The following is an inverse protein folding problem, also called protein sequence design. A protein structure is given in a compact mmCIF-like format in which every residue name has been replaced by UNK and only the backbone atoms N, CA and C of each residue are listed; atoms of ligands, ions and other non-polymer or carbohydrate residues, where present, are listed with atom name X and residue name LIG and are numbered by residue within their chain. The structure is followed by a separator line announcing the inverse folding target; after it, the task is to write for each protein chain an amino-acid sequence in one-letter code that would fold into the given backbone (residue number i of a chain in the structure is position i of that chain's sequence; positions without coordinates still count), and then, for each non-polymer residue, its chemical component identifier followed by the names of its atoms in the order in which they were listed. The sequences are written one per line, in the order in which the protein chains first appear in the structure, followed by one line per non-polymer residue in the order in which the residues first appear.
data_IF_355802495267
#
_entry.id   IF_355802495267
#
_cell.length_a   1.000
_cell.length_b   1.000
_cell.length_c   1.000
_cell.angle_alpha   90.00
_cell.angle_beta   90.00
_cell.angle_gamma   90.00
#
_symmetry.space_group_name_H-M   'P 1'
#
loop_
_entity.id
_entity.type
_entity.pdbx_description
1 polymer ?
#
# COMPACT_ATOMS: atom_id res chain seq x y z
N UNK A 1 -19.30 -11.18 8.66
CA UNK A 1 -18.85 -10.32 8.10
C UNK A 1 -17.60 -10.41 9.22
N UNK A 2 -16.61 -10.68 8.41
CA UNK A 2 -15.60 -11.64 8.40
C UNK A 2 -14.38 -10.89 9.66
N UNK A 3 -13.54 -11.65 10.40
CA UNK A 3 -13.00 -10.80 11.20
C UNK A 3 -11.90 -10.73 10.95
N UNK A 4 -11.21 -10.64 9.49
CA UNK A 4 -10.40 -10.55 8.76
C UNK A 4 -10.17 -8.63 8.75
N UNK A 5 -11.38 -8.15 8.79
CA UNK A 5 -11.73 -6.99 9.36
C UNK A 5 -10.92 -5.97 10.30
N UNK A 6 -10.69 -7.13 11.05
CA UNK A 6 -10.59 -6.34 12.54
C UNK A 6 -9.06 -6.26 12.40
N UNK A 7 -8.26 -6.93 11.44
CA UNK A 7 -6.53 -6.46 11.04
C UNK A 7 -6.34 -5.35 11.19
N UNK A 8 -6.96 -4.74 10.59
CA UNK A 8 -6.69 -2.97 10.36
C UNK A 8 -6.92 -2.23 11.80
N UNK A 9 -7.37 -2.92 12.44
CA UNK A 9 -7.10 -2.36 14.19
C UNK A 9 -6.01 -2.30 14.82
N UNK A 10 -5.45 -3.57 14.57
CA UNK A 10 -4.18 -3.60 14.76
C UNK A 10 -2.97 -2.50 14.16
N UNK A 11 -3.35 -2.62 13.07
CA UNK A 11 -2.50 -1.08 12.46
C UNK A 11 -2.76 0.32 13.10
N UNK A 12 -4.05 0.55 13.90
CA UNK A 12 -4.67 1.36 14.38
C UNK A 12 -3.91 1.50 15.26
N UNK A 13 -3.65 0.42 16.15
CA UNK A 13 -2.87 0.33 17.78
C UNK A 13 -1.47 0.81 17.55
N UNK A 14 -0.98 0.02 16.54
CA UNK A 14 0.74 0.42 16.29
C UNK A 14 0.20 1.95 15.98
N UNK A 15 0.17 2.57 15.06
CA UNK A 15 -0.08 4.06 14.74
C UNK A 15 0.03 4.80 15.51
N UNK A 16 -0.63 4.38 17.29
CA UNK A 16 -0.87 5.51 18.39
C UNK A 16 0.74 4.91 18.67
N UNK A 17 1.42 3.67 19.02
CA UNK A 17 2.54 3.49 19.34
C UNK A 17 3.78 4.50 18.87
N UNK A 18 3.57 3.84 17.45
CA UNK A 18 4.32 5.17 16.40
C UNK A 18 4.34 6.15 16.42
N UNK A 19 3.14 7.17 16.84
CA UNK A 19 2.96 8.36 17.72
C UNK A 19 3.68 9.18 19.05
N UNK A 20 4.47 8.12 19.33
CA UNK A 20 4.49 8.41 20.86
C UNK A 20 6.60 9.20 20.79
N UNK A 21 6.83 9.32 21.86
CA UNK A 21 8.36 10.01 21.64
C UNK A 21 8.74 10.00 23.06
N UNK A 22 9.96 9.27 23.36
CA UNK A 22 9.99 8.02 22.10
C UNK A 22 9.54 6.88 21.74
N UNK A 23 9.61 6.60 20.51
CA UNK A 23 8.84 5.43 19.69
C UNK A 23 9.23 4.03 20.55
N UNK A 24 8.26 3.32 20.88
CA UNK A 24 8.56 1.57 21.61
C UNK A 24 8.14 1.02 20.68
N UNK A 25 9.12 0.57 19.84
CA UNK A 25 9.44 -0.78 18.70
C UNK A 25 9.03 -1.83 19.09
N UNK A 26 9.65 -2.14 20.37
CA UNK A 26 9.02 -3.83 21.04
C UNK A 26 7.45 -3.68 21.50
N UNK A 27 7.16 -2.77 21.84
CA UNK A 27 5.70 -2.77 21.74
C UNK A 27 4.97 -2.76 20.31
N UNK A 28 5.34 -2.14 19.21
CA UNK A 28 4.94 -1.91 17.74
C UNK A 28 5.05 -3.14 17.53
N UNK A 29 6.09 -4.25 17.77
CA UNK A 29 6.44 -5.60 17.49
C UNK A 29 5.53 -6.29 17.95
N UNK A 30 5.55 -6.27 18.84
CA UNK A 30 4.16 -7.12 19.65
C UNK A 30 3.49 -7.23 19.13
N UNK A 31 2.24 -5.90 18.76
CA UNK A 31 0.82 -5.75 18.09
C UNK A 31 1.46 -6.70 16.67
N UNK A 32 2.43 -6.04 16.05
CA UNK A 32 2.86 -7.00 14.91
C UNK A 32 2.79 -8.90 14.34
N UNK A 33 3.50 -8.55 15.61
CA UNK A 33 4.20 -10.24 15.09
C UNK A 33 3.16 -11.40 16.32
N UNK A 34 2.20 -10.54 17.42
CA UNK A 34 1.18 -11.40 18.00
C UNK A 34 -0.18 -11.42 17.68
N UNK A 35 -0.82 -9.74 17.28
CA UNK A 35 -1.94 -9.55 17.07
C UNK A 35 -2.71 -8.74 18.00
N UNK A 36 -3.65 -8.51 18.16
CA UNK A 36 -4.51 -7.82 19.16
C UNK A 36 -6.24 -7.67 18.76
N UNK A 37 -6.26 -7.98 17.56
CA UNK A 37 -7.99 -7.26 17.41
C UNK A 37 -9.05 -8.65 16.46
N UNK A 38 -7.89 -9.66 15.95
CA UNK A 38 -8.61 -10.61 15.04
C UNK A 38 -8.44 -11.99 15.73
N UNK A 39 -9.04 -11.97 16.88
CA UNK A 39 -9.39 -13.02 17.38
C UNK A 39 -9.66 -14.79 16.90
N UNK A 40 -9.18 -15.48 16.36
CA UNK A 40 -9.45 -16.60 15.49
C UNK A 40 -10.25 -17.21 16.99
N UNK A 41 -11.44 -18.91 16.56
CA UNK A 41 -12.00 -19.56 17.27
C UNK A 41 -11.20 -20.68 18.12
N UNK A 42 -9.68 -20.35 17.57
CA UNK A 42 -8.84 -21.08 18.86
C UNK A 42 -8.38 -20.56 19.98
N UNK A 43 -8.49 -19.18 19.92
CA UNK A 43 -7.61 -18.02 20.87
C UNK A 43 -6.64 -17.39 20.56
N UNK A 44 -6.08 -18.35 19.44
CA UNK A 44 -5.31 -17.43 18.81
C UNK A 44 -5.56 -16.37 17.87
N UNK A 45 -4.73 -15.11 17.98
CA UNK A 45 -5.33 -14.36 16.83
C UNK A 45 -4.00 -14.49 15.26
N UNK A 46 -4.97 -13.26 14.45
CA UNK A 46 -4.33 -13.41 13.26
C UNK A 46 -3.25 -12.18 13.22
N UNK A 47 -2.49 -12.17 12.57
CA UNK A 47 -1.59 -11.33 12.78
C UNK A 47 -0.69 -10.39 11.57
N UNK A 48 -0.22 -9.20 11.40
CA UNK A 48 0.02 -8.50 10.55
C UNK A 48 1.32 -9.13 10.09
N UNK A 49 2.03 -9.71 11.16
CA UNK A 49 3.52 -10.18 10.46
C UNK A 49 3.04 -11.73 10.15
N UNK A 50 1.90 -12.38 10.42
CA UNK A 50 1.71 -14.10 9.27
C UNK A 50 1.09 -13.74 8.73
N UNK A 51 0.26 -12.37 8.01
CA UNK A 51 0.43 -11.97 6.65
C UNK A 51 1.73 -11.85 6.06
N UNK A 52 2.33 -10.87 6.35
CA UNK A 52 3.67 -10.33 5.53
C UNK A 52 4.50 -11.33 5.42
N UNK A 53 4.50 -12.42 6.00
CA UNK A 53 5.36 -13.55 5.68
C UNK A 53 5.15 -14.51 5.66
N UNK A 54 3.80 -14.75 4.70
CA UNK A 54 3.26 -15.71 4.08
C UNK A 54 3.89 -16.27 2.79
N UNK A 55 3.84 -17.17 2.39
CA UNK A 55 4.57 -17.49 0.99
C UNK A 55 4.11 -17.60 0.15
N UNK A 56 3.90 -18.01 -1.07
CA UNK A 56 3.04 -18.57 -2.44
C UNK A 56 1.59 -17.82 -2.04
N UNK A 57 1.70 -16.54 -2.03
CA UNK A 57 0.38 -15.48 -2.31
C UNK A 57 0.49 -14.93 -3.36
N UNK A 58 -0.71 -14.34 -3.80
CA UNK A 58 -1.06 -14.21 -5.16
C UNK A 58 -0.42 -12.86 -5.67
N UNK A 59 0.60 -12.20 -4.80
CA UNK A 59 0.69 -10.80 -5.43
C UNK A 59 2.22 -10.71 -5.78
N UNK A 60 2.47 -9.74 -6.76
CA UNK A 60 3.97 -9.74 -7.24
C UNK A 60 5.68 -9.79 -6.37
N UNK A 61 5.10 -9.31 -5.05
CA UNK A 61 6.35 -8.66 -4.11
C UNK A 61 7.26 -9.97 -3.84
N UNK A 62 7.04 -11.12 -3.74
CA UNK A 62 8.24 -11.94 -3.11
C UNK A 62 8.80 -12.45 -4.32
N UNK A 63 8.33 -12.27 -5.89
CA UNK A 63 8.42 -13.09 -7.18
C UNK A 63 9.58 -11.74 -7.46
N UNK A 64 9.30 -10.77 -7.16
CA UNK A 64 10.06 -9.06 -7.55
C UNK A 64 11.07 -8.89 -6.74
N UNK A 65 10.96 -9.38 -5.59
CA UNK A 65 12.33 -9.39 -4.78
C UNK A 65 13.04 -10.21 -4.68
N UNK A 66 12.71 -11.39 -5.47
CA UNK A 66 13.35 -13.05 -5.11
C UNK A 66 13.10 -13.78 -3.80
N UNK A 67 12.20 -13.11 -2.60
CA UNK A 67 12.63 -13.87 -1.72
C UNK A 67 11.19 -14.19 -0.71
N UNK A 68 10.65 -14.88 -0.52
CA UNK A 68 9.52 -15.48 0.35
C UNK A 68 9.06 -14.52 1.45
N UNK A 69 8.37 -14.16 1.58
CA UNK A 69 8.11 -13.16 3.06
C UNK A 69 8.77 -11.55 2.78
N UNK A 70 8.87 -11.08 1.73
CA UNK A 70 9.97 -9.68 1.25
C UNK A 70 9.05 -8.36 1.78
N UNK A 71 7.92 -9.07 2.45
CA UNK A 71 7.03 -7.86 2.90
C UNK A 71 7.61 -7.88 4.27
N UNK A 72 7.65 -9.23 5.08
CA UNK A 72 7.93 -9.10 6.45
C UNK A 72 9.24 -8.56 6.44
N UNK A 73 10.17 -9.12 5.60
CA UNK A 73 11.62 -8.75 5.65
C UNK A 73 11.70 -7.14 5.61
N UNK A 74 11.33 -5.99 5.16
CA UNK A 74 10.89 -4.96 5.10
C UNK A 74 10.32 -4.26 6.45
N UNK A 75 9.60 -4.69 6.58
CA UNK A 75 9.08 -4.17 7.76
C UNK A 75 9.63 -4.41 9.25
N UNK A 76 9.86 -5.99 9.22
CA UNK A 76 10.78 -6.30 10.45
C UNK A 76 12.10 -5.58 10.39
N UNK A 77 12.78 -5.68 9.48
CA UNK A 77 14.35 -4.65 9.44
C UNK A 77 14.16 -3.37 9.85
N UNK A 78 12.48 -2.79 9.45
CA UNK A 78 12.35 -1.43 10.15
C UNK A 78 12.41 -1.31 11.62
N UNK A 79 11.47 -2.36 12.18
CA UNK A 79 11.05 -2.38 13.62
C UNK A 79 12.15 -2.65 14.58
N UNK A 80 13.39 -3.73 13.72
CA UNK A 80 14.68 -3.96 14.32
C UNK A 80 15.56 -2.60 14.37
N UNK A 81 15.75 -1.94 13.02
CA UNK A 81 16.68 -0.91 12.75
C UNK A 81 18.00 -1.96 12.35
N UNK A 82 17.62 -2.97 11.36
CA UNK A 82 18.40 -3.65 10.45
C UNK A 82 18.23 -3.03 8.87
N UNK A 83 19.40 -4.49 7.96
CA UNK A 83 19.16 -4.13 6.47
C UNK A 83 19.17 -2.40 6.38
N UNK A 84 18.21 -2.45 5.16
CA UNK A 84 18.35 -1.31 5.28
C UNK A 84 18.21 -0.09 5.88
N UNK A 85 17.51 -0.23 7.24
CA UNK A 85 17.30 0.95 7.81
C UNK A 85 18.73 0.53 9.36
N UNK A 86 19.67 0.03 9.07
CA UNK A 86 20.87 -0.08 9.85
C UNK A 86 21.74 1.50 9.92
N UNK A 87 21.38 1.83 11.16
CA UNK A 87 21.62 3.04 11.86
C UNK A 87 20.89 4.47 11.12
N UNK A 88 19.86 4.27 10.78
CA UNK A 88 18.87 4.80 10.28
C UNK A 88 18.06 5.65 11.84
N UNK A 89 17.47 6.79 11.85
CA UNK A 89 16.91 7.43 12.52
C UNK A 89 15.32 6.66 13.17
N UNK A 90 14.68 6.75 14.14
CA UNK A 90 13.48 6.80 14.88
C UNK A 90 12.49 7.01 13.43
N UNK A 91 12.58 8.11 13.27
CA UNK A 91 11.59 8.62 12.29
C UNK A 91 11.99 8.03 11.12
N UNK A 92 12.75 7.88 10.40
CA UNK A 92 12.94 7.19 9.07
C UNK A 92 12.36 5.36 9.43
N UNK A 93 12.91 4.63 10.49
CA UNK A 93 12.57 3.46 10.92
C UNK A 93 10.94 3.88 11.08
N UNK A 94 10.67 4.51 11.41
CA UNK A 94 8.83 4.55 11.34
C UNK A 94 8.25 4.73 9.88
N UNK A 95 8.89 4.83 9.13
CA UNK A 95 8.28 5.07 8.10
C UNK A 95 8.06 3.84 7.51
N UNK A 96 8.88 2.62 7.62
CA UNK A 96 9.58 1.75 7.27
C UNK A 96 8.26 0.56 7.61
N UNK A 97 8.36 0.95 9.16
CA UNK A 97 6.61 0.12 9.63
C UNK A 97 5.53 0.65 9.66
N UNK A 98 5.51 1.77 9.32
CA UNK A 98 4.11 2.23 9.23
C UNK A 98 3.27 2.33 8.16
N UNK A 99 3.99 2.47 6.75
CA UNK A 99 3.84 2.77 5.53
C UNK A 99 4.04 1.31 4.90
N UNK A 100 5.29 0.62 5.03
CA UNK A 100 5.76 -0.94 4.84
C UNK A 100 3.96 -1.29 5.16
N UNK A 101 3.45 -1.41 6.25
CA UNK A 101 2.60 -2.15 7.29
C UNK A 101 0.79 -1.77 6.39
N UNK A 102 0.81 -0.63 7.04
CA UNK A 102 -0.64 0.06 6.08
C UNK A 102 -0.71 0.35 5.15
N UNK A 103 0.30 0.14 3.71
CA UNK A 103 0.29 0.24 2.47
C UNK A 103 0.97 -0.96 1.69
N UNK A 104 1.76 -1.17 1.69
CA UNK A 104 2.48 -2.19 0.96
C UNK A 104 2.08 -3.64 1.44
N UNK A 105 2.33 -4.20 2.43
CA UNK A 105 1.36 -5.78 3.00
C UNK A 105 -0.27 -5.40 2.93
N UNK A 106 -0.42 -4.66 3.55
CA UNK A 106 -2.02 -4.88 3.02
C UNK A 106 -2.63 -4.29 1.74
N UNK A 107 -1.96 -3.72 0.94
CA UNK A 107 -2.65 -3.61 -0.79
C UNK A 107 -2.43 -5.08 -1.39
N UNK A 108 -1.40 -5.90 -0.58
CA UNK A 108 -0.30 -6.69 -1.63
C UNK A 108 -1.33 -7.70 -1.01
N UNK A 109 -1.98 -7.73 0.01
CA UNK A 109 -3.22 -8.66 0.38
C UNK A 109 -4.54 -8.23 -0.20
N UNK A 110 -4.90 -7.34 -0.73
CA UNK A 110 -6.12 -6.76 -1.53
C UNK A 110 -6.16 -6.83 -2.73
N UNK A 111 -5.06 -7.68 -3.12
CA UNK A 111 -3.97 -8.02 -4.69
C UNK A 111 -4.26 -9.64 -4.65
N UNK A 112 -4.06 -10.21 -3.39
CA UNK A 112 -3.66 -11.62 -3.59
C UNK A 112 -5.58 -11.98 -3.28
N UNK A 113 -6.35 -11.36 -1.81
CA UNK A 113 -7.61 -12.05 -2.06
C UNK A 113 -8.40 -11.48 -3.80
N UNK A 114 -8.21 -10.42 -4.51
CA UNK A 114 -9.40 -10.47 -5.75
C UNK A 114 -8.64 -11.64 -6.69
N UNK A 115 -6.80 -11.60 -6.75
CA UNK A 115 -6.64 -12.45 -7.77
C UNK A 115 -7.16 -13.73 -7.19
N UNK A 116 -7.02 -14.25 -6.13
CA UNK A 116 -7.94 -15.65 -5.40
C UNK A 116 -9.14 -15.87 -5.59
N UNK A 117 -9.95 -14.52 -5.51
CA UNK A 117 -11.40 -14.52 -5.80
C UNK A 117 -11.57 -15.28 -7.72
N UNK A 118 -11.10 -14.44 -8.17
CA UNK A 118 -10.61 -14.57 -9.95
C UNK A 118 -10.63 -16.05 -10.42
N UNK A 119 -9.49 -16.36 -9.52
CA UNK A 119 -9.24 -17.58 -9.99
C UNK A 119 -10.54 -18.82 -9.36
N UNK A 120 -10.55 -18.61 -8.62
CA UNK A 120 -12.00 -19.32 -7.96
C UNK A 120 -13.35 -19.16 -8.99
N UNK A 121 -13.42 -18.21 -8.95
CA UNK A 121 -14.52 -17.88 -10.18
C UNK A 121 -14.71 -18.99 -11.14
N UNK A 122 -13.16 -18.75 -11.97
CA UNK A 122 -12.86 -19.34 -12.97
C UNK A 122 -12.68 -21.01 -12.93
N UNK A 123 -12.64 -21.31 -11.48
CA UNK A 123 -12.84 -22.77 -11.26
C UNK A 123 -14.58 -22.99 -10.94
N UNK A 124 -15.33 -21.79 -10.71
CA UNK A 124 -17.07 -22.26 -10.67
C UNK A 124 -16.81 -22.58 -9.71
N UNK A 125 -15.64 -21.88 -8.18
CA UNK A 125 -16.28 -22.52 -6.50
C UNK A 125 -16.52 -20.56 -6.55
N UNK A 126 -17.58 -20.10 -6.99
CA UNK A 126 -18.27 -19.17 -6.42
C UNK A 126 -18.27 -18.89 -5.08
N UNK A 127 -18.93 -19.52 -4.28
CA UNK A 127 -18.97 -19.63 -2.62
C UNK A 127 -17.27 -18.79 -2.21
N UNK A 128 -16.47 -19.62 -2.97
CA UNK A 128 -14.96 -19.23 -2.16
C UNK A 128 -14.55 -17.99 -3.28
N UNK A 129 -15.10 -17.63 -4.02
CA UNK A 129 -14.40 -16.44 -4.81
C UNK A 129 -15.51 -14.72 -3.88
N UNK A 130 -16.86 -15.47 -3.56
CA UNK A 130 -17.20 -14.17 -3.19
C UNK A 130 -16.53 -13.96 -1.43
N UNK A 131 -16.38 -14.91 -1.01
CA UNK A 131 -15.91 -15.23 0.41
C UNK A 131 -14.30 -14.10 0.11
N UNK A 132 -13.08 -14.33 -1.05
CA UNK A 132 -11.68 -13.67 -0.78
C UNK A 132 -12.08 -12.39 -1.26
N UNK A 133 -13.23 -11.64 -2.26
CA UNK A 133 -13.48 -11.07 -2.61
C UNK A 133 -13.66 -9.90 -1.23
N UNK A 134 -14.58 -10.40 -0.43
CA UNK A 134 -15.10 -9.47 0.45
C UNK A 134 -13.78 -9.49 1.87
N UNK A 135 -13.04 -10.94 1.89
CA UNK A 135 -11.58 -10.09 2.06
C UNK A 135 -10.72 -9.08 1.74
N UNK A 136 -10.83 -8.90 0.32
CA UNK A 136 -10.03 -7.77 -0.27
C UNK A 136 -10.50 -6.83 0.30
N UNK A 137 -12.09 -6.36 0.32
CA UNK A 137 -12.51 -5.40 1.52
C UNK A 137 -12.24 -4.95 2.46
N UNK A 138 -12.01 -6.12 3.07
CA UNK A 138 -11.54 -6.12 4.30
C UNK A 138 -10.20 -5.17 5.11
N UNK A 139 -9.66 -5.73 4.03
CA UNK A 139 -7.98 -5.28 4.66
C UNK A 139 -7.55 -4.39 3.47
N UNK A 140 -8.19 -3.89 2.99
CA UNK A 140 -8.49 -2.17 2.23
C UNK A 140 -9.21 -1.18 3.27
N UNK A 141 -10.29 -1.16 3.72
CA UNK A 141 -10.99 -0.58 4.18
C UNK A 141 -11.03 -0.75 5.13
N UNK A 142 -10.97 -1.86 6.13
CA UNK A 142 -11.02 -2.74 7.34
C UNK A 142 -12.39 -1.73 8.20
N UNK A 143 -12.48 -1.71 9.53
CA UNK A 143 -13.84 -1.93 10.51
C UNK A 143 -13.91 -0.06 9.85
N UNK A 144 -13.38 0.71 9.86
CA UNK A 144 -13.34 2.27 10.02
C UNK A 144 -12.89 3.14 9.09
N UNK A 145 -11.89 2.30 8.25
CA UNK A 145 -11.53 3.55 7.01
C UNK A 145 -10.32 4.12 7.48
N UNK A 146 -9.96 3.89 8.83
CA UNK A 146 -8.89 5.22 8.99
C UNK A 146 -7.65 4.71 8.66
N UNK A 147 -7.15 3.57 9.25
CA UNK A 147 -5.98 2.91 9.20
C UNK A 147 -5.07 2.22 8.41
N UNK A 148 -6.26 1.76 7.29
CA UNK A 148 -5.52 1.07 6.06
C UNK A 148 -5.52 1.80 5.03
N UNK A 149 -5.51 1.42 3.93
CA UNK A 149 -5.07 1.87 2.31
C UNK A 149 -6.49 3.11 2.41
N UNK A 150 -7.35 2.97 2.40
CA UNK A 150 -8.44 3.65 2.53
C UNK A 150 -8.02 5.03 3.16
N UNK A 151 -7.73 5.05 4.14
CA UNK A 151 -7.62 6.34 4.85
C UNK A 151 -6.24 7.39 4.49
N UNK A 152 -5.16 6.26 3.35
CA UNK A 152 -4.24 6.54 2.86
C UNK A 152 -4.74 7.58 1.56
N UNK A 153 -5.50 6.65 0.95
CA UNK A 153 -6.50 7.26 -0.32
C UNK A 153 -6.99 8.89 0.23
N UNK A 154 -7.77 8.63 1.09
CA UNK A 154 -8.61 9.88 1.64
C UNK A 154 -7.45 11.35 1.82
N UNK A 155 -5.99 10.88 2.31
CA UNK A 155 -5.09 11.93 2.57
C UNK A 155 -4.47 12.06 1.07
N UNK A 156 -4.70 11.51 0.38
CA UNK A 156 -4.34 11.58 -1.41
C UNK A 156 -4.83 12.87 -1.69
N UNK A 157 -6.16 12.24 -1.80
CA UNK A 157 -7.57 12.70 -2.51
C UNK A 157 -7.25 14.51 -2.06
N UNK A 158 -7.22 14.69 -0.40
CA UNK A 158 -7.30 15.70 0.08
C UNK A 158 -5.77 16.50 -0.83
N UNK A 159 -4.65 16.03 -0.45
CA UNK A 159 -3.63 16.49 -0.68
C UNK A 159 -3.80 17.20 -2.81
N UNK A 160 -4.07 16.60 -3.52
CA UNK A 160 -4.53 16.51 -4.67
C UNK A 160 -5.48 16.94 -5.62
N UNK A 161 -6.40 17.56 -4.36
CA UNK A 161 -7.64 18.72 -4.92
C UNK A 161 -8.49 17.14 -5.60
N UNK A 162 -8.53 15.53 -5.20
CA UNK A 162 -9.58 14.89 -5.93
C UNK A 162 -10.23 13.96 -4.90
N UNK A 163 -11.04 15.06 -4.00
CA UNK A 163 -12.00 14.68 -3.03
C UNK A 163 -13.32 14.55 -4.05
N UNK A 164 -14.21 13.70 -3.45
CA UNK A 164 -15.34 13.61 -4.21
C UNK A 164 -16.46 15.01 -3.39
N UNK A 165 -17.93 14.96 -3.38
CA UNK A 165 -18.82 15.43 -3.37
C UNK A 165 -19.02 15.93 -2.13
N UNK A 166 -18.52 14.86 -0.97
CA UNK A 166 -18.90 14.87 0.38
C UNK A 166 -17.62 15.87 0.73
N UNK A 167 -16.11 16.03 0.29
CA UNK A 167 -15.15 17.06 0.45
C UNK A 167 -14.54 16.52 1.37
N UNK A 168 -14.17 14.67 1.79
CA UNK A 168 -13.97 13.94 2.16
C UNK A 168 -13.39 12.74 1.76
N UNK A 169 -13.68 11.85 1.12
CA UNK A 169 -13.70 11.00 0.21
C UNK A 169 -13.00 11.09 -0.80
N UNK A 170 -12.15 10.21 -0.93
CA UNK A 170 -11.10 10.39 -2.52
C UNK A 170 -12.08 9.49 -3.67
N UNK A 171 -12.02 10.68 -4.86
CA UNK A 171 -12.68 9.93 -5.70
C UNK A 171 -12.00 8.73 -6.47
N UNK A 172 -10.50 8.08 -5.75
CA UNK A 172 -9.75 6.74 -5.80
C UNK A 172 -11.27 5.75 -5.06
N UNK A 173 -11.20 6.23 -3.69
CA UNK A 173 -12.17 5.08 -3.03
C UNK A 173 -13.16 5.23 -3.40
N UNK A 174 -14.33 6.03 -4.04
CA UNK A 174 -15.49 6.09 -4.62
C UNK A 174 -15.00 5.19 -5.54
N UNK A 175 -14.47 5.00 -6.82
CA UNK A 175 -14.24 4.23 -7.73
C UNK A 175 -13.44 2.82 -7.27
N UNK A 176 -12.79 2.80 -6.34
CA UNK A 176 -13.11 1.52 -5.73
C UNK A 176 -14.26 0.91 -4.93
N UNK A 177 -14.56 1.47 -4.07
CA UNK A 177 -15.93 0.78 -3.44
C UNK A 177 -16.83 0.52 -4.72
N UNK A 178 -17.33 1.50 -6.04
CA UNK A 178 -18.27 1.04 -6.61
C UNK A 178 -17.70 -0.31 -7.51
N UNK A 179 -16.22 -0.60 -7.86
CA UNK A 179 -15.68 -2.10 -8.18
C UNK A 179 -15.80 -2.50 -7.50
N UNK A 180 -15.83 -2.53 -6.37
CA UNK A 180 -15.57 -3.45 -5.02
C UNK A 180 -17.10 -4.16 -5.28
N UNK A 181 -18.36 -3.46 -5.31
CA UNK A 181 -20.20 -3.54 -5.54
C UNK A 181 -20.15 -4.57 -6.20
N UNK A 182 -19.35 -3.70 -7.85
CA UNK A 182 -19.58 -4.34 -8.95
C UNK A 182 -19.07 -5.71 -9.25
N UNK A 183 -17.60 -6.46 -8.65
CA UNK A 183 -17.32 -7.44 -8.94
C UNK A 183 -18.14 -8.58 -7.86
N UNK A 184 -18.42 -8.03 -6.81
CA UNK A 184 -19.15 -9.03 -5.72
C UNK A 184 -20.27 -9.21 -6.69
N UNK A 185 -21.46 -8.62 -7.05
CA UNK A 185 -22.24 -8.80 -7.60
C UNK A 185 -22.66 -9.74 -9.27
N UNK A 186 -20.98 -8.89 -9.62
CA UNK A 186 -20.62 -10.21 -10.47
C UNK A 186 -20.38 -11.75 -10.23
N UNK A 187 -19.35 -11.36 -9.28
CA UNK A 187 -19.61 -13.09 -8.69
C UNK A 187 -20.87 -13.76 -7.94
N UNK A 188 -21.55 -13.33 -7.52
CA UNK A 188 -22.69 -13.48 -6.84
C UNK A 188 -23.66 -13.95 -8.37
N UNK A 189 -23.54 -13.82 -9.46
CA UNK A 189 -24.01 -13.90 -10.69
C UNK A 189 -23.57 -14.75 -11.17
N UNK A 190 -22.38 -15.59 -11.20
CA UNK A 190 -21.50 -15.92 -11.79
C UNK A 190 -20.71 -15.35 -13.17
N UNK A 191 -20.32 -14.28 -12.88
CA UNK A 191 -19.74 -13.37 -13.86
C UNK A 191 -18.14 -13.20 -13.69
N UNK A 192 -17.13 -14.56 -14.35
CA UNK A 192 -15.78 -14.22 -14.09
C UNK A 192 -15.30 -13.48 -14.48
N UNK A 193 -15.80 -12.86 -15.93
CA UNK A 193 -14.83 -11.87 -16.30
C UNK A 193 -15.67 -10.35 -15.79
N UNK A 194 -16.84 -10.02 -15.71
CA UNK A 194 -17.40 -9.22 -14.61
C UNK A 194 -16.16 -8.80 -13.65
N UNK A 195 -15.91 -9.67 -12.76
CA UNK A 195 -15.19 -10.03 -11.40
C UNK A 195 -13.85 -9.35 -11.48
N UNK A 196 -13.66 -10.09 -13.13
CA UNK A 196 -11.79 -9.43 -13.22
C UNK A 196 -11.60 -8.16 -13.92
N UNK A 197 -13.12 -7.35 -14.78
CA UNK A 197 -12.72 -6.41 -15.14
C UNK A 197 -13.31 -5.40 -13.68
N UNK A 198 -13.54 -5.95 -12.68
CA UNK A 198 -13.67 -4.84 -11.44
C UNK A 198 -12.53 -5.07 -10.87
N UNK A 199 -11.70 -6.08 -10.70
CA UNK A 199 -10.42 -5.96 -9.83
C UNK A 199 -9.37 -5.37 -11.08
N UNK A 200 -9.43 -4.87 -12.12
CA UNK A 200 -8.50 -4.06 -13.03
C UNK A 200 -9.27 -2.59 -12.62
N UNK A 201 -10.01 -2.06 -12.22
CA UNK A 201 -10.90 -0.66 -11.24
C UNK A 201 -9.99 -0.97 -9.88
N UNK A 202 -10.42 -1.44 -9.34
CA UNK A 202 -9.39 -1.42 -8.03
C UNK A 202 -8.04 -1.12 -8.49
N UNK A 203 -7.44 -2.45 -9.04
CA UNK A 203 -5.88 -1.82 -9.29
C UNK A 203 -5.53 -0.45 -9.57
N UNK A 204 -6.61 0.19 -10.73
CA UNK A 204 -6.65 1.39 -11.29
C UNK A 204 -6.66 2.64 -10.27
N UNK A 205 -7.56 2.48 -9.25
CA UNK A 205 -7.54 3.32 -7.96
C UNK A 205 -6.01 3.04 -7.17
N UNK A 206 -6.31 2.07 -6.65
CA UNK A 206 -4.58 1.96 -5.96
C UNK A 206 -3.39 2.40 -7.05
N UNK A 207 -3.03 2.69 -7.83
CA UNK A 207 -2.55 3.36 -8.59
C UNK A 207 -2.40 4.58 -8.41
N UNK A 208 -3.47 5.23 -8.87
CA UNK A 208 -3.85 7.01 -8.28
C UNK A 208 -3.57 7.05 -7.31
N UNK A 209 -3.65 6.58 -6.37
CA UNK A 209 -3.46 6.88 -4.78
C UNK A 209 -1.96 6.69 -4.42
N UNK A 210 -1.26 5.69 -4.92
CA UNK A 210 0.12 5.78 -4.50
C UNK A 210 0.73 6.14 -5.73
N UNK A 211 0.47 6.89 -6.86
CA UNK A 211 1.04 7.81 -7.41
C UNK A 211 1.02 9.02 -6.82
N UNK A 212 -0.49 9.66 -6.57
CA UNK A 212 -0.24 10.63 -5.58
C UNK A 212 0.88 11.06 -4.25
N UNK A 213 0.96 9.18 -3.52
CA UNK A 213 1.35 9.55 -2.87
C UNK A 213 3.07 9.99 -2.82
N UNK A 214 3.40 8.87 -4.01
CA UNK A 214 5.05 9.35 -4.30
C UNK A 214 5.44 10.56 -4.53
N UNK A 215 4.54 11.39 -5.68
CA UNK A 215 4.77 12.69 -6.38
C UNK A 215 4.57 13.40 -5.04
N UNK A 216 4.17 13.64 -3.99
CA UNK A 216 3.81 14.21 -2.97
C UNK A 216 5.28 13.89 -1.89
N UNK A 217 5.83 12.94 -1.87
CA UNK A 217 6.96 12.63 -1.14
C UNK A 217 8.65 13.37 -2.06
N UNK A 218 8.49 13.20 -3.29
CA UNK A 218 9.02 13.96 -3.91
C UNK A 218 9.33 15.05 -3.54
N UNK A 219 8.56 15.98 -4.05
CA UNK A 219 8.07 17.65 -3.33
C UNK A 219 8.87 17.96 -2.20
N UNK A 220 8.10 17.04 -0.86
CA UNK A 220 8.40 17.17 0.35
C UNK A 220 9.80 16.92 0.58
N UNK A 221 10.69 15.87 -0.07
CA UNK A 221 12.51 16.28 0.26
C UNK A 221 12.87 17.14 -0.20
N UNK A 222 12.62 17.42 -1.70
CA UNK A 222 12.97 18.74 -2.38
C UNK A 222 12.95 20.06 -1.38
N UNK A 223 11.82 19.86 -0.74
CA UNK A 223 11.37 21.36 0.23
C UNK A 223 12.40 21.22 1.49
N UNK A 224 12.63 20.29 1.76
CA UNK A 224 13.30 19.94 3.16
C UNK A 224 14.42 20.30 2.82
N UNK A 225 15.07 20.14 1.45
CA UNK A 225 16.57 20.15 1.01
C UNK A 225 16.91 21.55 1.11
N UNK A 226 15.59 22.32 0.51
CA UNK A 226 15.80 24.08 0.03
C UNK A 226 15.94 24.70 1.38
N UNK A 227 15.67 23.96 2.70
CA UNK A 227 15.30 24.37 3.98
C UNK A 227 16.76 24.13 4.55
N UNK A 228 17.66 22.97 4.01
CA UNK A 228 18.74 22.77 4.90
C UNK A 228 18.60 21.54 5.64
N UNK A 229 17.32 20.95 6.12
CA UNK A 229 16.72 19.54 6.94
C UNK A 229 17.25 18.62 6.49
N UNK A 230 18.07 18.37 5.86
CA UNK A 230 18.43 16.78 5.80
C UNK A 230 17.70 15.94 6.12
N UNK A 231 17.36 15.62 7.69
CA UNK A 231 17.31 14.73 8.70
C UNK A 231 15.04 14.36 8.42
N UNK A 232 14.66 15.58 7.98
CA UNK A 232 13.24 15.49 7.24
C UNK A 232 13.17 15.06 5.86
N UNK A 233 14.17 15.45 5.37
CA UNK A 233 14.60 15.12 4.05
C UNK A 233 14.47 13.51 3.88
N UNK A 234 15.28 13.00 4.64
CA UNK A 234 15.63 11.63 5.03
C UNK A 234 14.10 10.71 5.11
N UNK A 235 13.81 11.36 6.38
CA UNK A 235 12.47 10.94 6.69
C UNK A 235 11.08 10.99 5.63
N UNK A 236 11.59 11.62 4.54
CA UNK A 236 10.35 11.54 3.81
C UNK A 236 10.64 11.13 2.53
N UNK A 237 12.00 10.43 2.36
CA UNK A 237 12.88 9.61 1.55
C UNK A 237 12.21 8.26 1.61
N UNK A 238 12.53 7.79 2.72
CA UNK A 238 11.63 6.76 3.24
C UNK A 238 10.45 6.25 3.58
N UNK A 239 9.78 7.21 3.83
CA UNK A 239 7.87 7.27 3.81
C UNK A 239 7.78 7.45 1.96
N UNK A 240 8.49 7.84 0.88
CA UNK A 240 8.09 8.00 -0.53
C UNK A 240 8.48 6.56 -0.97
N UNK A 241 9.66 5.86 -0.14
CA UNK A 241 9.98 4.65 -0.89
C UNK A 241 8.98 3.52 -0.42
N UNK A 242 8.46 3.92 0.76
CA UNK A 242 7.47 2.57 1.15
C UNK A 242 6.01 2.79 0.24
N UNK A 243 5.90 4.23 -0.05
CA UNK A 243 4.76 4.15 -0.91
C UNK A 243 5.25 3.25 -2.50
N UNK A 244 6.25 3.87 -2.76
CA UNK A 244 6.32 3.51 -4.18
C UNK A 244 6.71 2.00 -4.56
N UNK A 245 7.03 1.16 -3.51
CA UNK A 245 7.33 -0.16 -2.97
C UNK A 245 5.50 -0.86 -2.81
N UNK A 246 4.78 -0.23 -3.05
CA UNK A 246 3.07 -1.02 -3.46
C UNK A 246 2.72 -1.40 -5.19
N UNK A 247 3.79 0.07 -5.74
CA UNK A 247 3.65 -0.24 -7.29
C UNK A 247 4.60 -0.96 -7.58
N UNK A 248 5.81 -0.87 -7.53
CA UNK A 248 7.14 -1.43 -8.64
C UNK A 248 7.07 -2.73 -7.97
N UNK A 249 6.47 -3.51 -7.25
CA UNK A 249 6.63 -5.12 -7.73
C UNK A 249 5.67 -5.50 -8.62
N UNK A 250 4.42 -4.63 -8.96
CA UNK A 250 3.04 -4.76 -9.65
C UNK A 250 3.57 -4.37 -11.26
N UNK A 251 4.40 -3.38 -11.19
CA UNK A 251 4.86 -2.91 -12.46
C UNK A 251 6.28 -3.10 -12.64
N UNK A 252 7.26 -4.36 -12.17
CA UNK A 252 8.36 -4.91 -12.30
C UNK A 252 7.77 -6.36 -13.15
N UNK A 253 6.71 -7.09 -12.69
CA UNK A 253 6.31 -8.38 -13.11
C UNK A 253 5.80 -8.15 -14.45
N UNK A 254 5.36 -6.98 -14.88
CA UNK A 254 4.71 -6.39 -16.31
C UNK A 254 5.91 -6.58 -17.41
N UNK A 255 7.40 -6.28 -16.35
CA UNK A 255 8.41 -6.33 -17.27
C UNK A 255 8.73 -4.70 -18.29
N UNK A 256 7.79 -4.13 -18.38
CA UNK A 256 7.64 -3.13 -19.69
C UNK A 256 7.98 -1.54 -18.81
N UNK A 257 8.30 -1.28 -17.21
CA UNK A 257 8.37 -0.02 -16.80
C UNK A 257 10.06 -0.18 -16.19
N UNK A 258 10.76 -0.80 -16.90
CA UNK A 258 12.41 -0.45 -16.68
C UNK A 258 12.80 0.50 -16.02
N UNK A 259 12.67 1.78 -17.04
CA UNK A 259 12.35 3.11 -16.95
C UNK A 259 12.18 4.00 -15.89
N UNK A 260 10.97 3.77 -15.71
CA UNK A 260 9.84 4.22 -14.81
C UNK A 260 10.85 3.76 -13.27
N UNK A 261 10.95 2.38 -12.97
CA UNK A 261 11.27 1.95 -11.95
C UNK A 261 12.78 2.47 -11.30
N UNK A 262 13.65 2.47 -12.40
CA UNK A 262 14.88 2.96 -12.15
C UNK A 262 15.02 4.53 -11.70
N UNK A 263 14.18 5.25 -12.17
CA UNK A 263 13.88 7.00 -12.17
C UNK A 263 12.83 6.53 -10.73
N UNK A 264 12.59 6.18 -10.03
CA UNK A 264 11.79 6.17 -8.84
C UNK A 264 12.72 5.16 -7.98
N UNK A 265 13.71 4.39 -8.19
CA UNK A 265 14.27 3.77 -7.36
C UNK A 265 15.34 4.52 -6.62
N UNK A 266 15.75 5.24 -7.75
CA UNK A 266 17.03 6.03 -7.52
C UNK A 266 16.89 7.34 -6.90
N UNK A 267 15.36 7.78 -6.28
CA UNK A 267 14.87 8.71 -5.90
C UNK A 267 14.90 8.46 -4.38
N UNK A 268 14.48 6.98 -4.56
CA UNK A 268 14.09 6.95 -3.11
C UNK A 268 14.43 5.43 -2.25
N UNK A 269 15.28 5.04 -2.49
CA UNK A 269 16.07 3.63 -2.01
C UNK A 269 16.87 4.47 -0.96
N UNK A 270 17.07 3.90 -0.17
CA UNK A 270 17.40 4.26 1.27
C UNK A 270 19.09 4.18 1.14
N UNK A 271 20.11 3.36 0.24
CA UNK A 271 21.51 3.92 -0.15
C UNK A 271 21.46 4.80 -0.89
N UNK A 272 20.94 5.62 -1.44
CA UNK A 272 21.07 6.84 -1.54
C UNK A 272 20.43 7.97 -1.50
N UNK A 273 21.31 9.16 -1.33
CA UNK A 273 21.28 10.65 -0.25
C UNK A 273 19.91 10.92 -0.81
N UNK A 274 18.81 11.65 0.60
CA UNK A 274 18.03 12.46 0.19
C UNK A 274 18.34 13.52 -1.12
N UNK A 275 17.66 13.23 -2.42
CA UNK A 275 17.48 14.34 -3.47
C UNK A 275 18.85 14.25 -4.37
N UNK A 276 19.57 13.18 -4.21
CA UNK A 276 20.62 12.91 -5.52
C UNK A 276 20.11 12.16 -6.69
N UNK A 277 19.14 11.59 -6.13
CA UNK A 277 17.72 11.19 -7.60
C UNK A 277 17.47 12.25 -8.38
N UNK A 278 16.38 11.77 -9.15
CA UNK A 278 15.71 12.64 -10.36
C UNK A 278 14.61 13.61 -9.65
N UNK A 279 14.20 14.65 -9.84
CA UNK A 279 13.85 16.21 -9.70
C UNK A 279 12.02 15.20 -9.40
N UNK A 280 11.03 16.20 -8.09
CA UNK A 280 10.08 15.81 -8.17
C UNK A 280 9.04 15.58 -10.13
N UNK A 281 9.51 16.81 -10.60
CA UNK A 281 8.65 17.29 -11.82
C UNK A 281 9.35 15.74 -13.12
N UNK A 282 10.58 15.05 -12.43
CA UNK A 282 10.87 13.65 -13.64
C UNK A 282 10.52 12.94 -12.90
N UNK A 283 10.20 12.49 -11.59
CA UNK A 283 8.99 11.37 -10.95
C UNK A 283 8.20 11.47 -11.50
N UNK A 284 7.29 12.33 -11.77
CA UNK A 284 5.74 13.14 -11.95
C UNK A 284 6.20 12.16 -13.63
N UNK A 285 6.90 12.65 -14.59
CA UNK A 285 6.95 12.62 -15.67
C UNK A 285 7.32 10.85 -16.10
N UNK A 286 7.98 10.15 -15.02
CA UNK A 286 8.43 8.58 -15.25
C UNK A 286 7.00 8.10 -15.17
N UNK A 287 5.42 8.40 -14.38
CA UNK A 287 4.45 7.58 -14.23
C UNK A 287 3.71 7.83 -15.34
N UNK A 288 4.17 9.06 -16.11
CA UNK A 288 3.36 8.67 -17.36
C UNK A 288 2.69 7.57 -18.20
N UNK A 289 3.93 6.76 -18.37
CA UNK A 289 3.13 5.37 -19.23
C UNK A 289 2.71 4.25 -18.40
N UNK A 290 3.01 4.58 -17.21
CA UNK A 290 1.98 3.75 -15.83
C UNK A 290 0.53 4.01 -16.20
N UNK A 291 0.26 5.40 -15.91
CA UNK A 291 -1.07 5.92 -16.54
C UNK A 291 -1.66 5.89 -17.58
N UNK A 292 -0.71 5.90 -18.83
CA UNK A 292 -1.48 5.55 -19.86
C UNK A 292 -1.67 4.03 -19.93
N UNK A 293 -1.06 3.23 -19.60
CA UNK A 293 -1.89 1.63 -19.52
C UNK A 293 -3.36 1.26 -18.66
N UNK A 294 -3.41 2.17 -17.91
CA UNK A 294 -4.78 1.82 -16.92
C UNK A 294 -5.68 2.95 -17.42
N UNK A 295 -5.52 4.11 -18.53
CA UNK A 295 -6.25 4.72 -18.83
C UNK A 295 -6.30 6.01 -17.70
N UNK A 296 -5.53 5.89 -16.77
CA UNK A 296 -5.28 7.28 -15.90
C UNK A 296 -5.24 8.63 -16.05
N UNK A 297 -6.44 9.58 -16.35
CA UNK A 297 -6.03 10.32 -16.66
C UNK A 297 -5.69 12.14 -15.61
N UNK A 298 -4.97 12.89 -16.77
CA UNK A 298 -4.40 14.02 -15.50
C UNK A 298 -5.65 14.20 -14.26
N UNK A 299 -6.83 14.90 -14.52
CA UNK A 299 -7.44 14.94 -13.73
C UNK A 299 -7.71 13.50 -12.68
N UNK A 300 -7.44 12.46 -12.79
CA UNK A 300 -7.84 11.20 -11.95
C UNK A 300 -6.65 11.48 -10.86
N UNK A 301 -5.36 12.17 -11.15
CA UNK A 301 -4.20 12.13 -10.61
C UNK A 301 -4.29 13.58 -9.61
N UNK A 302 -5.12 14.80 -9.98
CA UNK A 302 -5.20 15.98 -10.07
C UNK A 302 -3.90 16.80 -9.90
N UNK A 303 -4.01 17.73 -9.07
CA UNK A 303 -2.69 18.89 -8.55
C UNK A 303 -2.21 18.72 -7.20
N UNK A 304 -1.24 18.96 -6.95
CA UNK A 304 -1.12 19.39 -5.79
C UNK A 304 -1.15 20.71 -4.99
N UNK A 305 -1.88 20.35 -4.11
CA UNK A 305 -2.98 21.85 -3.56
C UNK A 305 -1.81 22.36 -2.31
#
# INVERSE_FOLDING_TARGET
MDNHRLLVLDMCDMNELLGASPIDFDAVADIYNNGKNAEKSDGSFRTLGGFASAEGKKHAHDTYYGSPGSLDAFITSALEGTGMFAGESDGVRKQGVQKGMQNQALIAYVTHELNSAVAKAGDGNWAGAVHNWDEGWAFYHGANGGCGPYGTANKRGGNFGTLGSDGETAKANEAILSAMIAGRDALLRGNASGAEAAASLVTRGVVITYSQAVMRYAVKVEADLAKGDMDKARIHQAEGLAFWRVLEPELGVLGMFAETIETLNSAYELENEPGSGPSSDDIRTALYPVWGLLEIGRDDIGSLQ
#
